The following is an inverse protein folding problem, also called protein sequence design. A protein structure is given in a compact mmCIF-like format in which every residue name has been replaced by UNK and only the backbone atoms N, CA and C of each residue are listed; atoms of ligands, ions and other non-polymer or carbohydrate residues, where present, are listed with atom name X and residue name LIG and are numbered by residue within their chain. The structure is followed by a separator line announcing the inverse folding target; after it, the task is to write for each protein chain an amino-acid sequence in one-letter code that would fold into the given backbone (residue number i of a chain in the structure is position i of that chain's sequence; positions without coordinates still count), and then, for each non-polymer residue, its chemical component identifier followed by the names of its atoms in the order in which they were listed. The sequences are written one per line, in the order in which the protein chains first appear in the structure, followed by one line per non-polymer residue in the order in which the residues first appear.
data_IF_368296118816
#
_entry.id   IF_368296118816
#
_cell.length_a   1.000
_cell.length_b   1.000
_cell.length_c   1.000
_cell.angle_alpha   90.00
_cell.angle_beta   90.00
_cell.angle_gamma   90.00
#
_symmetry.space_group_name_H-M   'P 1'
#
loop_
_entity.id
_entity.type
_entity.pdbx_description
1 polymer ?
#
# COMPACT_ATOMS: atom_id res chain seq x y z
N UNK A 1 1.58 41.17 -62.14
CA UNK A 1 0.57 42.15 -60.96
C UNK A 1 -0.82 41.28 -61.18
N UNK A 2 -0.70 40.91 -59.58
CA UNK A 2 -0.62 40.68 -58.17
C UNK A 2 0.03 39.44 -57.86
N UNK A 3 -0.18 39.19 -56.27
CA UNK A 3 1.37 39.24 -55.79
C UNK A 3 2.01 38.66 -54.32
N UNK A 4 3.24 38.34 -54.90
CA UNK A 4 3.97 38.29 -53.92
C UNK A 4 2.90 38.00 -52.22
N UNK A 5 3.87 37.21 -51.22
CA UNK A 5 3.65 36.78 -50.38
C UNK A 5 4.90 36.68 -49.60
N UNK A 6 5.45 37.40 -48.73
CA UNK A 6 6.88 37.37 -48.29
C UNK A 6 6.37 36.47 -46.51
N UNK A 7 7.22 35.42 -46.27
CA UNK A 7 7.21 34.92 -45.03
C UNK A 7 8.33 35.88 -44.46
N UNK A 8 8.42 36.35 -43.22
CA UNK A 8 9.25 37.29 -42.50
C UNK A 8 9.77 36.49 -41.35
N UNK A 9 11.19 36.33 -41.35
CA UNK A 9 11.43 36.40 -40.25
C UNK A 9 11.93 36.94 -38.87
N UNK A 10 11.10 36.71 -37.94
CA UNK A 10 11.21 36.97 -36.96
C UNK A 10 12.30 36.16 -35.50
N UNK A 11 13.72 36.96 -35.66
CA UNK A 11 14.45 36.58 -34.73
C UNK A 11 14.02 37.68 -33.93
N UNK A 12 13.91 36.70 -31.97
CA UNK A 12 13.79 37.37 -30.84
C UNK A 12 14.94 36.90 -30.28
N UNK A 13 15.86 38.06 -29.76
CA UNK A 13 16.94 37.91 -28.60
C UNK A 13 16.41 37.82 -27.60
N UNK A 14 17.75 36.85 -26.97
CA UNK A 14 17.95 36.81 -25.47
C UNK A 14 17.58 38.19 -24.03
N UNK A 15 17.31 37.41 -23.43
CA UNK A 15 17.55 38.11 -21.71
C UNK A 15 17.23 37.39 -20.97
N UNK A 16 18.70 36.26 -20.04
CA UNK A 16 18.82 36.15 -19.33
C UNK A 16 18.40 37.50 -17.95
N UNK A 17 18.38 37.06 -16.85
CA UNK A 17 18.72 37.61 -15.95
C UNK A 17 19.32 36.31 -14.53
N UNK A 18 20.52 36.72 -14.08
CA UNK A 18 20.97 36.24 -13.24
C UNK A 18 20.62 36.95 -11.99
N UNK A 19 20.90 35.90 -11.27
CA UNK A 19 20.55 36.33 -9.81
C UNK A 19 21.67 35.70 -8.45
N UNK A 20 22.28 35.94 -8.39
CA UNK A 20 23.48 35.71 -7.40
C UNK A 20 22.83 36.12 -6.08
N UNK A 21 22.88 35.26 -5.01
CA UNK A 21 22.67 35.77 -3.57
C UNK A 21 23.65 34.25 -3.03
N UNK A 22 24.59 34.94 -2.59
CA UNK A 22 25.27 34.36 -1.35
C UNK A 22 24.94 34.87 0.05
N UNK A 23 24.56 33.54 0.95
CA UNK A 23 23.81 34.09 2.26
C UNK A 23 24.60 33.11 3.36
N UNK A 24 25.40 33.25 4.17
CA UNK A 24 25.72 32.25 4.74
C UNK A 24 25.33 33.07 6.43
N UNK A 25 24.41 32.35 6.63
CA UNK A 25 24.62 32.41 8.45
C UNK A 25 24.67 31.60 9.39
N UNK A 26 25.35 31.50 10.63
CA UNK A 26 25.69 30.52 11.22
C UNK A 26 24.71 30.06 12.65
N UNK A 27 24.92 28.66 13.03
CA UNK A 27 24.13 28.18 13.80
C UNK A 27 24.03 28.82 15.36
N UNK A 28 22.82 28.74 15.96
CA UNK A 28 22.28 29.43 16.96
C UNK A 28 22.25 28.08 18.04
N UNK A 29 23.59 28.26 18.76
CA UNK A 29 23.78 27.19 20.21
C UNK A 29 22.66 27.71 21.37
N UNK A 30 22.15 27.18 21.78
CA UNK A 30 21.48 27.11 23.08
C UNK A 30 21.84 25.75 24.30
N UNK A 31 22.90 25.80 25.13
CA UNK A 31 23.61 25.22 25.89
C UNK A 31 22.78 24.72 26.94
N UNK A 32 22.55 23.07 28.10
CA UNK A 32 22.90 23.07 29.13
C UNK A 32 21.83 23.48 30.21
N UNK A 33 21.20 22.37 30.78
CA UNK A 33 21.20 22.41 32.52
C UNK A 33 21.03 21.18 32.93
N UNK A 34 22.11 20.64 33.50
CA UNK A 34 22.49 19.61 34.40
C UNK A 34 21.68 20.13 35.52
N UNK A 35 21.07 18.97 36.70
CA UNK A 35 20.65 19.77 37.91
C UNK A 35 20.53 18.25 38.40
N UNK A 36 21.76 17.72 39.12
CA UNK A 36 21.91 16.69 40.17
C UNK A 36 20.70 16.44 41.40
N UNK A 37 20.11 15.70 41.72
CA UNK A 37 20.35 15.32 43.37
C UNK A 37 19.83 13.70 43.06
N UNK A 38 20.40 12.95 44.03
CA UNK A 38 19.98 11.66 44.57
C UNK A 38 19.33 11.67 45.68
N UNK A 39 18.47 10.41 46.33
CA UNK A 39 19.54 9.95 47.60
C UNK A 39 19.33 8.61 47.26
N UNK A 40 20.50 8.47 48.24
CA UNK A 40 20.85 6.86 48.35
C UNK A 40 20.04 6.31 49.86
N UNK A 41 19.14 4.98 49.45
CA UNK A 41 18.81 3.98 50.51
C UNK A 41 19.06 2.61 50.59
N UNK A 42 20.25 2.52 51.75
CA UNK A 42 20.41 1.65 52.71
C UNK A 42 20.04 0.30 52.24
N UNK A 43 20.68 -0.76 52.24
CA UNK A 43 20.98 -2.47 52.56
C UNK A 43 20.38 -2.67 53.48
N UNK A 44 19.15 -3.73 52.93
CA UNK A 44 18.57 -4.51 54.65
C UNK A 44 18.68 -5.86 54.27
N UNK A 45 19.87 -6.52 54.52
CA UNK A 45 19.95 -8.28 54.59
C UNK A 45 18.64 -8.97 55.03
N UNK A 46 17.67 -9.57 54.53
CA UNK A 46 16.95 -10.22 55.01
C UNK A 46 16.39 -11.65 53.98
N UNK A 47 17.18 -12.60 54.87
CA UNK A 47 16.61 -13.84 54.50
C UNK A 47 15.48 -14.16 54.80
N UNK A 48 14.82 -14.84 53.49
CA UNK A 48 13.54 -15.53 53.94
C UNK A 48 13.41 -16.31 52.39
N UNK A 49 13.85 -18.12 53.13
CA UNK A 49 13.26 -18.94 52.12
C UNK A 49 11.68 -18.57 51.90
N UNK A 50 11.47 -18.07 51.07
CA UNK A 50 9.96 -18.85 50.71
C UNK A 50 9.88 -19.25 48.85
N UNK A 51 9.71 -21.21 48.86
CA UNK A 51 9.54 -21.26 47.69
C UNK A 51 8.56 -20.97 47.39
N UNK A 52 8.66 -19.58 46.38
CA UNK A 52 7.70 -19.38 45.85
C UNK A 52 7.40 -20.51 44.07
N UNK A 53 6.45 -21.08 44.00
CA UNK A 53 6.16 -21.91 43.18
C UNK A 53 5.52 -20.71 42.25
N UNK A 54 5.45 -20.89 41.09
CA UNK A 54 5.18 -19.74 40.18
C UNK A 54 4.67 -20.71 39.19
N UNK A 55 3.22 -21.23 39.87
CA UNK A 55 2.36 -21.44 38.75
C UNK A 55 1.92 -20.64 37.81
N UNK A 56 2.63 -21.12 36.75
CA UNK A 56 2.68 -20.37 35.53
C UNK A 56 1.32 -20.40 34.79
N UNK A 57 -0.22 -19.57 34.91
CA UNK A 57 -0.91 -19.66 33.79
C UNK A 57 -1.10 -20.37 32.78
N UNK A 58 -1.42 -21.53 32.75
CA UNK A 58 -1.32 -22.17 31.44
C UNK A 58 -2.79 -21.38 30.34
N UNK A 59 -2.07 -20.37 29.69
CA UNK A 59 -2.62 -19.91 28.34
C UNK A 59 -3.40 -20.96 28.05
N UNK A 60 -4.96 -21.74 27.91
CA UNK A 60 -5.80 -22.51 27.36
C UNK A 60 -4.95 -21.75 25.72
N UNK A 61 -4.78 -22.18 25.03
CA UNK A 61 -4.36 -21.99 23.74
C UNK A 61 -5.84 -22.75 23.14
N UNK A 62 -6.47 -22.07 22.78
CA UNK A 62 -8.46 -22.48 22.34
C UNK A 62 -7.69 -23.25 21.24
N UNK A 63 -8.14 -24.34 20.78
CA UNK A 63 -8.35 -24.74 19.79
C UNK A 63 -8.67 -23.83 18.50
N UNK A 64 -7.40 -24.17 17.15
CA UNK A 64 -7.53 -23.27 16.29
C UNK A 64 -9.09 -23.03 15.85
N UNK A 65 -10.05 -21.78 16.17
CA UNK A 65 -10.97 -21.79 15.34
C UNK A 65 -11.22 -21.99 13.96
N UNK A 66 -11.44 -23.03 13.12
CA UNK A 66 -11.72 -23.50 12.14
C UNK A 66 -12.41 -22.29 11.62
N UNK A 67 -12.79 -21.45 10.72
CA UNK A 67 -12.76 -20.72 9.77
C UNK A 67 -14.06 -21.48 9.47
N UNK A 68 -15.78 -21.17 8.93
CA UNK A 68 -16.73 -21.89 8.23
C UNK A 68 -16.18 -21.45 6.70
N UNK A 69 -16.47 -23.15 6.15
CA UNK A 69 -16.26 -23.87 5.02
C UNK A 69 -17.24 -22.11 4.05
N UNK A 70 -18.32 -21.69 3.98
CA UNK A 70 -18.99 -20.91 3.78
C UNK A 70 -18.36 -19.04 3.59
N UNK A 71 -18.01 -18.83 4.27
CA UNK A 71 -17.00 -17.74 4.67
C UNK A 71 -15.67 -17.97 3.30
N UNK A 72 -15.06 -18.93 3.54
CA UNK A 72 -13.84 -19.35 2.55
C UNK A 72 -14.11 -19.27 1.08
N UNK A 73 -15.08 -19.66 0.69
CA UNK A 73 -16.21 -19.93 -0.65
C UNK A 73 -16.27 -18.28 -0.95
N UNK A 74 -16.81 -17.64 -0.10
CA UNK A 74 -17.07 -16.08 -0.52
C UNK A 74 -15.94 -15.20 -0.63
N UNK A 75 -14.99 -15.35 0.06
CA UNK A 75 -13.87 -14.74 0.10
C UNK A 75 -13.61 -15.35 -1.34
N UNK A 76 -13.24 -16.97 -1.96
CA UNK A 76 -12.68 -16.91 -2.60
C UNK A 76 -13.92 -16.63 -4.17
N UNK A 77 -14.85 -16.15 -4.07
CA UNK A 77 -15.74 -16.00 -5.06
C UNK A 77 -15.30 -13.99 -5.23
N UNK A 78 -15.06 -13.56 -4.18
CA UNK A 78 -14.83 -11.40 -4.17
C UNK A 78 -13.72 -11.59 -4.35
N UNK A 79 -12.72 -12.41 -4.56
CA UNK A 79 -11.29 -12.46 -4.78
C UNK A 79 -10.41 -13.47 -6.36
N UNK A 80 -12.23 -13.60 -7.02
CA UNK A 80 -11.82 -14.12 -8.35
C UNK A 80 -11.47 -13.15 -9.06
N UNK A 81 -11.09 -13.59 -10.17
CA UNK A 81 -10.75 -13.10 -11.47
C UNK A 81 -12.08 -12.23 -12.35
N UNK A 82 -12.79 -12.89 -12.16
CA UNK A 82 -14.09 -12.80 -12.87
C UNK A 82 -14.74 -11.43 -12.01
N UNK A 83 -15.22 -11.65 -10.64
CA UNK A 83 -15.31 -10.61 -9.92
C UNK A 83 -14.61 -9.43 -10.02
N UNK A 84 -13.49 -9.75 -9.98
CA UNK A 84 -12.69 -8.37 -9.74
C UNK A 84 -12.77 -7.68 -11.20
N UNK A 85 -13.05 -8.80 -12.23
CA UNK A 85 -13.10 -7.79 -13.40
C UNK A 85 -14.74 -7.17 -13.74
N UNK A 86 -15.49 -7.45 -13.23
CA UNK A 86 -16.79 -7.08 -13.36
C UNK A 86 -16.84 -5.94 -12.42
N UNK A 87 -16.05 -6.23 -11.35
CA UNK A 87 -16.23 -4.49 -10.39
C UNK A 87 -15.33 -3.70 -11.04
N UNK A 88 -14.03 -4.16 -11.50
CA UNK A 88 -13.39 -2.94 -12.52
C UNK A 88 -14.21 -2.32 -13.74
N UNK A 89 -15.15 -2.85 -14.32
CA UNK A 89 -15.34 -2.41 -15.07
C UNK A 89 -16.55 -1.65 -14.75
N UNK A 90 -17.37 -1.57 -13.40
CA UNK A 90 -18.63 -1.01 -13.32
C UNK A 90 -18.08 0.38 -12.24
N UNK A 91 -16.85 -0.16 -11.70
CA UNK A 91 -15.60 1.30 -10.84
C UNK A 91 -15.50 2.00 -12.22
N UNK A 92 -15.31 1.61 -13.65
CA UNK A 92 -14.79 2.55 -14.52
C UNK A 92 -15.76 3.29 -15.08
N UNK A 93 -17.33 2.77 -15.41
CA UNK A 93 -18.01 3.50 -16.13
C UNK A 93 -18.55 4.57 -14.80
N UNK A 94 -18.73 4.56 -13.89
CA UNK A 94 -18.84 5.31 -12.75
C UNK A 94 -18.09 6.06 -11.49
N UNK A 95 -17.11 6.08 -12.04
CA UNK A 95 -15.95 6.93 -11.34
C UNK A 95 -15.61 8.61 -11.44
N UNK A 96 -16.04 8.78 -12.60
CA UNK A 96 -15.51 10.56 -13.44
C UNK A 96 -16.39 11.14 -12.49
N UNK A 97 -17.51 10.96 -11.93
CA UNK A 97 -17.74 11.93 -11.10
C UNK A 97 -17.60 12.50 -9.72
N UNK A 98 -16.42 11.49 -9.42
CA UNK A 98 -15.36 11.46 -8.19
C UNK A 98 -14.56 11.71 -8.74
N UNK A 99 -14.34 12.20 -9.82
CA UNK A 99 -12.66 13.14 -10.46
C UNK A 99 -12.68 14.36 -9.23
N UNK A 100 -11.66 15.30 -9.59
CA UNK A 100 -11.18 16.85 -9.36
C UNK A 100 -11.34 17.11 -7.66
N UNK A 101 -11.70 18.44 -7.02
CA UNK A 101 -11.24 18.83 -5.75
C UNK A 101 -12.09 18.14 -4.87
N UNK A 102 -12.60 17.04 -5.18
CA UNK A 102 -13.52 16.53 -4.10
C UNK A 102 -13.12 16.44 -2.80
N UNK A 103 -13.69 17.04 -1.81
CA UNK A 103 -13.26 16.78 -0.43
C UNK A 103 -14.14 15.72 0.03
N UNK A 104 -13.78 14.57 0.09
CA UNK A 104 -14.95 13.53 0.68
C UNK A 104 -15.07 13.78 2.47
N UNK A 105 -14.24 14.44 3.30
CA UNK A 105 -14.31 15.05 4.34
C UNK A 105 -16.30 16.17 4.15
N UNK A 106 -16.11 16.62 3.65
CA UNK A 106 -17.38 17.85 3.36
C UNK A 106 -18.95 17.29 2.73
N UNK A 107 -19.81 17.90 3.17
CA UNK A 107 -21.41 17.15 2.59
C UNK A 107 -21.10 17.00 0.72
N UNK A 108 -21.56 15.75 0.19
CA UNK A 108 -20.85 15.11 -0.81
C UNK A 108 -22.60 15.30 -1.55
N UNK A 109 -22.52 15.44 -2.76
CA UNK A 109 -23.49 15.67 -3.46
C UNK A 109 -24.95 14.69 -3.70
N UNK A 110 -25.93 15.07 -3.95
CA UNK A 110 -27.04 13.98 -3.46
C UNK A 110 -26.82 12.56 -5.27
N UNK A 111 -26.13 13.05 -6.22
CA UNK A 111 -25.67 12.10 -7.16
C UNK A 111 -24.77 10.82 -7.01
N UNK A 112 -23.66 11.64 -5.53
CA UNK A 112 -22.72 10.64 -5.72
C UNK A 112 -23.50 9.31 -4.77
N UNK A 113 -24.51 9.80 -3.69
CA UNK A 113 -25.49 9.08 -3.30
C UNK A 113 -26.52 7.93 -4.37
N UNK A 114 -27.00 7.90 -5.18
CA UNK A 114 -27.48 7.62 -6.19
C UNK A 114 -26.65 6.69 -6.74
N UNK A 115 -25.47 6.69 -7.32
CA UNK A 115 -24.49 6.18 -7.99
C UNK A 115 -24.14 5.12 -6.23
N UNK A 116 -23.75 5.01 -5.59
CA UNK A 116 -24.03 4.25 -4.37
C UNK A 116 -24.44 3.46 -4.00
N UNK A 117 -25.94 3.72 -4.25
CA UNK A 117 -27.34 2.97 -4.19
C UNK A 117 -27.43 1.85 -5.61
N UNK A 118 -26.98 2.32 -6.63
CA UNK A 118 -26.61 1.54 -8.07
C UNK A 118 -25.49 0.42 -7.73
N UNK A 119 -24.34 0.76 -6.83
CA UNK A 119 -23.54 0.01 -6.42
C UNK A 119 -24.32 -1.34 -5.64
N UNK A 120 -24.55 -0.64 -4.60
CA UNK A 120 -25.45 -1.67 -3.95
C UNK A 120 -26.08 -2.82 -4.00
N UNK A 121 -26.80 -2.34 -5.15
CA UNK A 121 -28.26 -3.02 -5.95
C UNK A 121 -27.08 -3.83 -6.98
N UNK A 122 -25.77 -3.73 -7.63
CA UNK A 122 -25.27 -4.50 -8.17
C UNK A 122 -24.32 -5.52 -7.35
N UNK A 123 -24.31 -4.80 -6.49
CA UNK A 123 -23.43 -5.96 -5.38
C UNK A 123 -24.11 -6.99 -4.86
N UNK A 124 -25.97 -6.72 -4.58
CA UNK A 124 -26.56 -7.39 -4.06
C UNK A 124 -27.20 -8.18 -5.17
N UNK A 125 -26.84 -8.32 -6.09
CA UNK A 125 -27.38 -9.37 -7.23
C UNK A 125 -26.34 -9.85 -7.64
N UNK A 126 -25.02 -9.71 -7.50
CA UNK A 126 -23.76 -10.55 -7.69
C UNK A 126 -24.05 -11.56 -6.32
N UNK A 127 -23.82 -11.19 -5.39
CA UNK A 127 -23.99 -11.81 -4.26
C UNK A 127 -25.07 -13.13 -4.30
N UNK A 128 -26.02 -12.39 -4.82
CA UNK A 128 -27.48 -13.51 -4.98
C UNK A 128 -27.10 -14.62 -6.14
N UNK A 129 -26.47 -14.12 -7.12
CA UNK A 129 -26.26 -15.21 -8.21
C UNK A 129 -25.13 -16.63 -7.62
N UNK A 130 -23.88 -15.77 -6.76
CA UNK A 130 -23.42 -16.45 -5.96
C UNK A 130 -24.03 -17.50 -5.17
N UNK A 131 -24.57 -16.88 -4.23
CA UNK A 131 -25.49 -17.97 -3.53
C UNK A 131 -26.53 -18.42 -4.36
N UNK A 132 -26.81 -18.88 -5.34
CA UNK A 132 -27.38 -19.84 -6.22
C UNK A 132 -26.33 -20.56 -6.78
N UNK A 133 -25.64 -20.13 -7.06
CA UNK A 133 -24.16 -21.04 -8.23
C UNK A 133 -23.53 -22.40 -6.84
N UNK A 134 -23.48 -21.47 -5.76
CA UNK A 134 -22.96 -22.58 -4.48
C UNK A 134 -24.39 -22.99 -3.78
N UNK A 135 -24.98 -23.08 -4.38
CA UNK A 135 -26.90 -23.85 -3.52
C UNK A 135 -26.45 -23.01 -1.78
N UNK A 136 -26.46 -21.83 -1.52
CA UNK A 136 -26.35 -21.18 -0.21
C UNK A 136 -27.50 -20.62 0.00
N UNK A 137 -28.22 -21.03 1.20
CA UNK A 137 -28.92 -19.61 1.50
C UNK A 137 -28.52 -18.17 1.94
N UNK A 138 -28.91 -17.20 1.36
CA UNK A 138 -28.64 -15.66 2.06
C UNK A 138 -28.66 -15.80 3.06
N UNK A 139 -29.49 -16.09 4.21
CA UNK A 139 -29.77 -15.65 5.00
C UNK A 139 -28.57 -16.36 6.21
N UNK A 140 -28.63 -17.40 5.65
CA UNK A 140 -27.45 -18.54 6.30
C UNK A 140 -25.99 -17.63 6.36
N UNK A 141 -25.53 -17.92 4.33
CA UNK A 141 -24.57 -16.72 4.35
C UNK A 141 -24.76 -15.42 5.14
N UNK A 142 -25.33 -14.99 5.15
CA UNK A 142 -25.53 -13.32 6.08
C UNK A 142 -24.70 -13.69 7.95
N UNK A 143 -26.09 -14.79 7.97
CA UNK A 143 -25.61 -14.84 9.66
C UNK A 143 -24.13 -15.50 9.87
N UNK A 144 -23.53 -16.65 8.58
CA UNK A 144 -22.36 -16.66 9.75
C UNK A 144 -21.42 -15.53 8.98
N UNK A 145 -21.77 -14.35 8.05
CA UNK A 145 -20.71 -13.39 8.51
C UNK A 145 -20.79 -12.33 9.47
N UNK A 146 -22.10 -12.63 10.04
CA UNK A 146 -22.22 -11.94 10.87
C UNK A 146 -21.64 -12.81 12.37
N UNK A 147 -21.92 -14.03 12.73
CA UNK A 147 -20.90 -15.11 13.46
C UNK A 147 -19.38 -14.49 13.63
N UNK A 148 -18.76 -14.85 12.11
CA UNK A 148 -17.51 -14.95 12.17
C UNK A 148 -17.00 -13.15 12.54
N UNK A 149 -18.17 -11.58 12.72
CA UNK A 149 -16.91 -10.56 12.81
C UNK A 149 -17.66 -10.58 14.38
N UNK A 150 -18.63 -11.10 14.88
CA UNK A 150 -18.66 -11.09 16.46
C UNK A 150 -18.07 -12.37 17.30
N UNK A 151 -17.34 -12.86 16.62
CA UNK A 151 -16.15 -14.51 17.29
C UNK A 151 -15.16 -13.89 17.52
N UNK A 152 -14.81 -13.46 16.50
CA UNK A 152 -13.51 -12.57 16.21
C UNK A 152 -13.02 -11.11 16.57
N UNK A 153 -13.09 -10.34 17.81
CA UNK A 153 -13.10 -8.87 17.81
C UNK A 153 -11.54 -8.50 17.59
N UNK A 154 -10.62 -9.46 17.29
CA UNK A 154 -9.20 -9.25 16.52
C UNK A 154 -9.04 -9.69 15.49
N UNK A 155 -9.98 -10.16 14.51
CA UNK A 155 -10.02 -9.91 12.77
C UNK A 155 -10.22 -8.85 12.31
N UNK A 156 -9.55 -8.37 11.41
CA UNK A 156 -9.54 -7.33 10.75
C UNK A 156 -9.97 -7.39 9.53
N UNK A 157 -9.81 -8.59 8.64
CA UNK A 157 -10.31 -8.71 7.43
C UNK A 157 -11.92 -8.61 6.91
N UNK A 158 -12.61 -9.31 7.50
CA UNK A 158 -14.03 -9.33 7.67
C UNK A 158 -14.86 -7.79 7.26
N UNK A 159 -14.24 -6.97 8.46
CA UNK A 159 -14.59 -5.84 8.02
C UNK A 159 -14.34 -4.78 7.11
N UNK A 160 -13.22 -5.20 6.67
CA UNK A 160 -12.81 -4.82 5.50
C UNK A 160 -13.34 -5.52 4.06
N UNK A 161 -13.76 -6.39 3.80
CA UNK A 161 -14.67 -7.01 2.91
C UNK A 161 -16.03 -6.25 2.74
N UNK A 162 -16.26 -6.18 4.26
CA UNK A 162 -17.69 -5.23 4.60
C UNK A 162 -17.78 -3.86 3.94
N UNK A 163 -16.38 -3.45 4.58
CA UNK A 163 -16.20 -1.45 4.21
C UNK A 163 -16.29 -1.43 2.78
N UNK A 164 -16.23 -2.27 2.07
CA UNK A 164 -16.54 -1.72 0.35
C UNK A 164 -18.00 -1.40 0.11
N UNK A 165 -19.10 -2.40 1.12
CA UNK A 165 -20.54 -2.01 1.40
C UNK A 165 -20.54 -0.13 2.01
N UNK A 166 -19.90 0.14 3.06
CA UNK A 166 -20.07 1.12 3.40
C UNK A 166 -19.90 2.84 2.27
N UNK A 167 -20.62 3.78 2.72
CA UNK A 167 -20.56 5.21 1.63
C UNK A 167 -19.15 5.56 1.91
N UNK A 168 -18.50 5.82 2.62
CA UNK A 168 -17.26 6.40 2.98
C UNK A 168 -16.05 5.55 1.94
N UNK A 169 -15.53 4.26 2.34
CA UNK A 169 -14.68 3.15 1.79
C UNK A 169 -14.91 3.48 -0.11
N UNK A 170 -16.38 3.21 -0.34
CA UNK A 170 -16.64 3.40 -1.61
C UNK A 170 -16.44 4.51 -2.00
N UNK A 171 -16.78 5.85 -1.39
CA UNK A 171 -16.45 7.14 -1.98
C UNK A 171 -14.90 7.25 -2.83
N UNK A 172 -14.39 6.56 -1.36
CA UNK A 172 -12.60 6.83 -1.07
C UNK A 172 -12.21 6.40 -2.63
N UNK A 173 -12.62 4.50 -2.60
CA UNK A 173 -12.12 4.00 -3.75
C UNK A 173 -12.32 4.45 -5.62
N UNK A 174 -13.98 5.30 -5.46
CA UNK A 174 -13.93 5.60 -6.40
C UNK A 174 -13.20 7.03 -6.89
N UNK A 175 -13.23 8.18 -5.76
CA UNK A 175 -12.33 9.17 -5.74
C UNK A 175 -10.65 8.78 -6.28
N UNK A 176 -10.38 7.64 -5.75
CA UNK A 176 -8.91 7.17 -6.32
C UNK A 176 -8.54 6.81 -7.42
N UNK A 177 -9.95 5.99 -7.81
CA UNK A 177 -9.44 5.38 -9.51
C UNK A 177 -9.74 6.48 -9.85
N UNK A 178 -10.24 7.57 -9.73
CA UNK A 178 -11.07 8.68 -10.90
C UNK A 178 -9.56 9.37 -11.11
N UNK A 179 -8.91 10.07 -9.98
CA UNK A 179 -7.50 10.53 -9.78
C UNK A 179 -6.51 9.48 -10.50
N UNK A 180 -6.65 7.77 -10.48
CA UNK A 180 -5.42 7.64 -10.61
C UNK A 180 -4.82 8.37 -12.09
N UNK A 181 -5.78 8.38 -13.68
CA UNK A 181 -4.97 8.78 -14.45
C UNK A 181 -4.19 9.69 -14.34
N UNK A 182 -4.60 11.19 -13.65
CA UNK A 182 -3.57 12.15 -13.64
C UNK A 182 -2.23 11.74 -12.39
N UNK A 183 -2.27 10.49 -12.02
CA UNK A 183 -1.58 9.85 -11.04
C UNK A 183 0.01 9.26 -11.77
N UNK A 184 -1.07 8.54 -12.52
CA UNK A 184 -0.02 8.10 -13.94
C UNK A 184 0.83 9.69 -14.82
N UNK A 185 -0.64 10.12 -14.95
CA UNK A 185 0.20 11.96 -15.86
C UNK A 185 1.71 12.21 -15.04
N UNK A 186 1.26 12.26 -14.03
CA UNK A 186 2.73 12.91 -12.85
C UNK A 186 4.08 11.56 -13.06
N UNK A 187 3.32 10.71 -12.82
CA UNK A 187 4.52 9.90 -12.86
C UNK A 187 5.26 9.57 -14.21
N UNK A 188 4.90 9.78 -15.53
CA UNK A 188 5.24 9.67 -16.71
C UNK A 188 6.34 10.69 -16.84
N UNK A 189 5.50 12.71 -16.18
CA UNK A 189 6.04 13.37 -16.41
C UNK A 189 7.51 13.52 -15.74
N UNK A 190 7.44 13.01 -14.69
CA UNK A 190 8.47 12.79 -13.97
C UNK A 190 9.54 11.90 -14.65
N UNK A 191 9.79 10.58 -15.03
CA UNK A 191 10.60 9.80 -16.10
C UNK A 191 10.89 11.22 -17.10
N UNK A 192 10.68 11.63 -18.12
CA UNK A 192 10.92 12.89 -18.41
C UNK A 192 11.82 13.55 -18.10
N UNK A 193 11.37 14.38 -17.36
CA UNK A 193 12.38 14.88 -15.93
C UNK A 193 14.10 14.57 -15.59
N UNK A 194 13.39 13.13 -15.34
CA UNK A 194 15.22 12.62 -15.14
C UNK A 194 15.50 11.69 -15.78
N UNK A 195 14.80 11.20 -17.18
CA UNK A 195 16.06 11.21 -18.52
C UNK A 195 16.73 12.46 -19.16
N UNK A 196 16.25 13.71 -18.46
CA UNK A 196 17.00 15.13 -18.73
C UNK A 196 18.47 15.30 -17.69
N UNK A 197 17.75 14.59 -16.71
CA UNK A 197 19.07 15.56 -15.26
C UNK A 197 19.87 14.18 -15.02
N UNK A 198 19.57 12.71 -15.40
CA UNK A 198 20.26 11.44 -15.73
C UNK A 198 20.77 10.99 -14.20
N UNK A 199 19.90 10.82 -13.48
CA UNK A 199 19.86 10.29 -11.68
C UNK A 199 18.82 9.22 -11.86
N UNK A 200 19.32 8.04 -11.17
CA UNK A 200 17.89 6.87 -11.09
C UNK A 200 16.88 7.43 -10.44
N UNK A 201 15.93 7.27 -11.46
CA UNK A 201 14.70 7.16 -10.97
C UNK A 201 13.79 5.82 -11.55
N UNK A 202 13.00 5.63 -10.31
CA UNK A 202 11.59 4.73 -10.79
C UNK A 202 10.73 5.06 -10.89
N UNK A 203 10.79 6.60 -11.47
CA UNK A 203 8.47 6.75 -11.51
C UNK A 203 8.22 6.55 -12.76
N UNK A 204 7.22 5.79 -12.74
CA UNK A 204 6.41 5.13 -13.91
C UNK A 204 5.09 4.68 -13.15
N UNK A 205 4.04 3.55 -14.13
CA UNK A 205 3.17 2.65 -13.90
C UNK A 205 3.72 1.39 -14.00
N UNK A 206 3.58 0.61 -12.65
CA UNK A 206 4.32 -0.46 -13.66
C UNK A 206 2.70 -1.65 -12.71
N UNK A 207 3.24 -2.37 -13.65
CA UNK A 207 2.16 -4.16 -13.29
C UNK A 207 2.66 -5.31 -12.85
N UNK A 208 2.35 -6.11 -11.84
CA UNK A 208 3.00 -6.87 -11.21
C UNK A 208 3.31 -8.36 -12.76
N UNK A 209 4.08 -8.76 -12.88
CA UNK A 209 4.48 -9.81 -13.60
C UNK A 209 4.31 -11.02 -12.71
N UNK A 210 2.91 -11.86 -13.59
CA UNK A 210 2.64 -12.84 -12.78
C UNK A 210 3.04 -13.85 -13.17
N UNK A 211 4.21 -14.09 -13.70
CA UNK A 211 5.06 -15.28 -14.38
C UNK A 211 6.65 -15.07 -13.68
N UNK A 212 6.90 -13.80 -13.08
CA UNK A 212 7.61 -13.87 -11.79
C UNK A 212 7.43 -13.66 -10.02
N UNK A 213 6.02 -13.80 -9.82
CA UNK A 213 5.10 -14.05 -8.90
C UNK A 213 5.50 -15.13 -7.89
N UNK A 214 6.30 -15.03 -6.79
CA UNK A 214 5.92 -16.23 -5.80
C UNK A 214 5.17 -16.55 -4.94
N UNK A 215 3.86 -17.18 -5.32
CA UNK A 215 3.20 -17.40 -4.20
C UNK A 215 3.68 -18.03 -2.60
N UNK A 216 4.63 -18.71 -2.46
CA UNK A 216 4.84 -19.25 -0.86
C UNK A 216 5.97 -18.08 -0.36
N UNK A 217 6.72 -17.45 -1.44
CA UNK A 217 7.84 -16.39 -0.67
C UNK A 217 6.70 -15.55 -0.23
N UNK A 218 5.95 -14.97 -1.38
CA UNK A 218 5.05 -13.86 -0.45
C UNK A 218 4.14 -14.54 0.99
N UNK A 219 3.98 -15.75 1.03
CA UNK A 219 2.66 -16.29 2.12
C UNK A 219 4.59 -15.97 3.26
N UNK A 220 5.43 -16.79 3.01
CA UNK A 220 6.56 -16.93 4.11
C UNK A 220 7.28 -15.40 4.59
N UNK A 221 7.20 -14.49 3.85
CA UNK A 221 7.30 -12.74 4.21
C UNK A 221 5.96 -12.25 5.20
N UNK A 222 5.13 -12.55 4.47
CA UNK A 222 3.97 -11.88 5.47
C UNK A 222 3.87 -12.68 6.10
N UNK A 223 4.17 -14.16 6.49
CA UNK A 223 3.77 -14.61 8.09
C UNK A 223 5.12 -14.29 9.57
N UNK A 224 6.07 -13.32 8.16
CA UNK A 224 7.37 -12.99 8.94
C UNK A 224 7.06 -11.54 9.43
N UNK A 225 6.13 -10.87 9.16
CA UNK A 225 5.37 -9.64 9.33
C UNK A 225 4.48 -9.67 9.88
N UNK A 226 4.44 -10.85 10.47
CA UNK A 226 2.60 -10.85 11.67
C UNK A 226 1.35 -10.80 10.76
N UNK A 227 1.19 -10.80 9.71
CA UNK A 227 0.48 -9.85 8.89
C UNK A 227 -0.64 -11.30 9.38
N UNK A 228 -2.06 -10.58 9.44
CA UNK A 228 -2.67 -11.90 10.09
C UNK A 228 -3.16 -12.81 8.76
N UNK A 229 -3.42 -14.44 9.41
CA UNK A 229 -3.79 -15.48 8.35
C UNK A 229 -4.66 -14.89 7.08
N UNK A 230 -6.04 -14.38 7.46
CA UNK A 230 -6.69 -14.32 6.41
C UNK A 230 -6.50 -13.08 4.75
N UNK A 231 -5.41 -12.21 5.78
CA UNK A 231 -4.92 -11.13 4.33
C UNK A 231 -3.60 -11.79 3.57
N UNK A 232 -3.16 -12.32 4.75
CA UNK A 232 -2.17 -13.59 3.57
C UNK A 232 -2.49 -14.18 2.52
N UNK A 233 -4.10 -14.86 2.42
CA UNK A 233 -4.64 -16.01 2.00
C UNK A 233 -4.88 -14.65 0.88
N UNK A 234 -5.93 -14.05 1.40
CA UNK A 234 -6.11 -12.76 0.46
C UNK A 234 -5.01 -12.07 -0.46
N UNK A 235 -3.95 -11.47 -0.06
CA UNK A 235 -3.02 -11.13 -0.55
C UNK A 235 -2.18 -12.03 -1.28
N UNK A 236 -1.90 -13.30 -1.30
CA UNK A 236 -1.73 -14.08 -2.38
C UNK A 236 -1.74 -14.97 -2.94
N UNK A 237 -3.81 -14.32 -3.02
CA UNK A 237 -3.97 -14.30 -4.21
C UNK A 237 -4.57 -13.09 -4.74
N UNK A 238 -4.71 -11.97 -4.31
CA UNK A 238 -4.71 -10.94 -4.52
C UNK A 238 -3.38 -9.66 -5.34
N UNK A 239 -1.96 -10.47 -5.12
CA UNK A 239 -0.99 -10.21 -5.32
C UNK A 239 -0.71 -10.51 -6.90
N UNK A 240 -1.45 -12.14 -7.27
CA UNK A 240 -1.67 -12.05 -8.99
C UNK A 240 -2.41 -10.90 -9.36
N UNK A 241 -3.20 -10.12 -8.90
CA UNK A 241 -3.81 -8.62 -9.17
C UNK A 241 -3.69 -7.35 -8.65
N UNK A 242 -2.43 -7.39 -8.04
CA UNK A 242 -1.92 -6.30 -7.61
C UNK A 242 -1.81 -5.35 -8.99
N UNK A 243 -2.82 -5.05 -9.79
CA UNK A 243 -2.79 -4.85 -11.44
C UNK A 243 -1.65 -3.57 -11.80
N UNK A 244 -1.44 -2.72 -10.46
CA UNK A 244 -0.62 -1.31 -10.98
C UNK A 244 -0.39 -0.74 -9.50
N UNK A 245 0.79 -0.62 -9.47
CA UNK A 245 1.68 0.17 -8.79
C UNK A 245 2.12 1.83 -9.52
N UNK A 246 1.78 2.86 -9.11
CA UNK A 246 2.16 4.24 -9.84
C UNK A 246 3.34 4.80 -8.63
N UNK A 247 4.51 4.97 -9.34
CA UNK A 247 5.68 5.50 -8.43
C UNK A 247 6.04 7.18 -9.07
N UNK A 248 5.89 7.78 -8.60
CA UNK A 248 6.53 9.06 -8.52
C UNK A 248 7.59 9.48 -7.41
N UNK A 249 8.16 9.38 -8.28
CA UNK A 249 10.01 10.13 -7.50
C UNK A 249 10.15 11.81 -7.86
N UNK A 250 10.71 12.26 -6.60
CA UNK A 250 11.19 13.69 -7.04
C UNK A 250 13.05 13.23 -6.42
N UNK A 251 13.53 14.76 -6.07
CA UNK A 251 14.76 14.91 -6.02
C UNK A 251 14.45 14.34 -3.83
N UNK A 252 13.53 14.82 -3.74
CA UNK A 252 13.48 15.13 -2.09
C UNK A 252 12.18 13.96 -1.09
N UNK A 253 11.44 13.10 -2.37
CA UNK A 253 10.53 12.39 -1.94
C UNK A 253 10.31 11.51 -3.14
N UNK A 254 9.29 10.30 -2.47
CA UNK A 254 8.66 9.52 -3.23
C UNK A 254 7.38 9.15 -3.00
N UNK A 255 6.43 9.10 -3.66
CA UNK A 255 5.10 8.80 -3.71
C UNK A 255 5.07 7.16 -4.12
N UNK A 256 4.30 6.20 -3.50
CA UNK A 256 3.81 5.45 -3.82
C UNK A 256 2.61 5.55 -3.81
N UNK A 257 1.63 4.61 -5.10
CA UNK A 257 0.26 4.18 -5.04
C UNK A 257 -0.03 2.49 -5.31
N UNK A 258 -0.60 2.47 -4.76
CA UNK A 258 -0.43 0.67 -4.73
C UNK A 258 -2.32 0.57 -5.08
N UNK A 259 -2.82 -0.19 -5.89
CA UNK A 259 -3.74 -0.48 -6.18
C UNK A 259 -4.20 -2.13 -5.55
N UNK A 260 -4.90 -2.36 -5.00
CA UNK A 260 -5.99 -3.29 -4.63
C UNK A 260 -6.95 -3.75 -4.71
N UNK A 261 -8.09 -3.89 -5.84
CA UNK A 261 -9.52 -3.89 -5.89
C UNK A 261 -10.05 -3.50 -4.20
N UNK A 262 -9.83 -4.83 -3.87
CA UNK A 262 -10.79 -5.31 -2.43
C UNK A 262 -10.16 -4.48 -1.24
N UNK A 263 -9.21 -3.68 -1.32
CA UNK A 263 -8.60 -2.83 -0.18
C UNK A 263 -8.36 -1.57 -1.04
N UNK A 264 -9.13 -1.28 -2.06
CA UNK A 264 -8.85 0.16 -2.59
C UNK A 264 -7.42 0.41 -2.93
N UNK A 265 -7.27 1.78 -2.93
CA UNK A 265 -5.49 2.19 -3.07
C UNK A 265 -5.18 3.13 -1.81
N UNK A 266 -3.82 2.36 -1.87
CA UNK A 266 -2.73 3.07 -0.73
C UNK A 266 -1.59 4.07 -1.15
N UNK A 267 -1.73 5.17 -0.92
CA UNK A 267 -0.59 6.14 -1.16
C UNK A 267 0.22 6.66 0.04
N UNK A 268 1.27 6.14 0.14
CA UNK A 268 2.75 6.27 0.86
C UNK A 268 3.35 7.41 0.47
N UNK A 269 3.38 8.24 0.98
CA UNK A 269 4.49 9.50 0.59
C UNK A 269 5.60 9.97 1.27
N UNK A 270 6.38 9.50 0.91
CA UNK A 270 7.73 9.63 1.78
C UNK A 270 9.11 10.55 1.81
N UNK A 271 9.59 11.49 2.40
CA UNK A 271 10.88 11.98 2.11
C UNK A 271 12.06 11.37 2.14
N UNK A 272 13.16 11.57 1.66
CA UNK A 272 14.19 10.53 1.62
C UNK A 272 15.25 11.12 3.31
N UNK A 273 15.85 9.87 3.58
CA UNK A 273 16.46 10.22 4.84
C UNK A 273 15.17 10.67 6.17
N UNK A 274 13.92 10.48 6.23
CA UNK A 274 13.28 10.81 7.15
C UNK A 274 11.90 9.97 7.38
N UNK A 275 12.56 9.10 8.74
CA UNK A 275 11.39 8.21 9.60
C UNK A 275 10.06 8.94 8.96
N UNK A 276 8.84 8.65 8.70
CA UNK A 276 7.28 8.45 8.58
C UNK A 276 6.63 7.49 8.79
N UNK A 277 5.94 7.68 9.61
CA UNK A 277 4.82 6.57 9.63
C UNK A 277 3.34 6.80 8.49
N UNK A 278 3.56 5.04 7.90
CA UNK A 278 2.59 4.80 6.83
C UNK A 278 2.25 3.70 7.39
N UNK A 279 0.64 3.69 6.65
CA UNK A 279 0.08 2.21 6.72
C UNK A 279 0.38 0.98 6.04
N UNK A 280 0.32 -0.22 6.28
CA UNK A 280 1.10 -1.39 5.84
C UNK A 280 -0.52 -1.96 5.24
N UNK A 281 -0.21 -2.96 4.66
CA UNK A 281 -1.49 -3.63 3.48
C UNK A 281 -2.95 -3.64 4.60
N UNK A 282 -2.36 -3.83 5.76
CA UNK A 282 -3.28 -4.81 6.82
C UNK A 282 -3.77 -3.03 7.58
N UNK A 283 -3.78 -1.90 7.57
CA UNK A 283 -3.95 -0.47 7.62
C UNK A 283 -3.18 -0.85 9.17
N UNK A 284 -2.25 -1.31 9.52
CA UNK A 284 -1.58 -0.72 10.79
C UNK A 284 -0.43 -0.10 10.90
N UNK A 285 -0.14 0.76 11.92
CA UNK A 285 0.72 1.80 11.74
C UNK A 285 1.83 1.21 11.55
N UNK A 286 3.28 1.42 10.72
CA UNK A 286 4.66 0.79 10.68
C UNK A 286 5.65 2.20 10.41
N UNK A 287 6.78 2.42 10.84
CA UNK A 287 7.94 3.53 10.72
C UNK A 287 8.25 2.86 9.03
N UNK A 288 8.43 3.76 8.42
CA UNK A 288 9.54 3.57 7.17
C UNK A 288 10.35 4.42 7.08
N UNK A 289 11.58 4.16 6.59
CA UNK A 289 12.10 5.27 5.93
C UNK A 289 12.68 4.42 4.59
N UNK A 290 13.03 5.52 3.86
CA UNK A 290 13.58 5.85 2.54
C UNK A 290 14.67 6.55 1.74
N UNK A 291 15.93 6.01 1.54
CA UNK A 291 17.44 6.47 1.33
C UNK A 291 17.69 5.58 -0.15
N UNK A 292 17.55 6.78 -1.34
CA UNK A 292 17.74 7.53 -2.34
C UNK A 292 19.46 6.56 -2.53
N UNK A 293 19.86 5.72 -2.96
CA UNK A 293 21.67 5.63 -3.60
C UNK A 293 21.74 5.88 -5.17
N UNK A 294 22.75 5.79 -5.73
CA UNK A 294 23.17 5.89 -7.05
C UNK A 294 22.01 4.76 -8.00
N UNK A 295 22.26 3.95 -7.80
CA UNK A 295 21.48 2.81 -8.77
C UNK A 295 19.82 1.69 -8.28
N UNK A 296 19.48 2.30 -6.72
CA UNK A 296 18.82 1.83 -6.61
C UNK A 296 18.07 2.88 -5.18
N UNK A 297 16.69 2.52 -4.67
CA UNK A 297 16.18 3.23 -3.88
C UNK A 297 16.09 2.11 -2.63
N UNK A 298 16.89 1.74 -1.92
CA UNK A 298 16.68 1.38 -0.03
C UNK A 298 15.54 2.07 0.70
N UNK A 299 14.83 1.36 1.61
CA UNK A 299 13.98 1.30 2.88
C UNK A 299 14.18 0.20 3.50
N UNK A 300 13.91 1.03 5.07
CA UNK A 300 13.68 0.07 5.79
C UNK A 300 12.12 0.34 6.83
N UNK A 301 11.98 -0.82 7.23
CA UNK A 301 10.57 -0.79 7.64
C UNK A 301 10.74 -1.47 9.08
N UNK A 302 10.09 -0.52 10.35
CA UNK A 302 9.99 -1.19 11.50
C UNK A 302 8.87 -0.85 12.50
N UNK A 303 8.55 -1.18 13.90
CA UNK A 303 7.60 -1.45 14.12
C UNK A 303 6.37 -2.12 13.81
N UNK A 304 6.24 -3.31 12.98
CA UNK A 304 5.04 -4.37 12.47
C UNK A 304 4.35 -5.18 13.79
N UNK A 305 3.35 -4.77 14.02
CA UNK A 305 2.05 -4.93 14.49
C UNK A 305 2.30 -5.86 14.79
N UNK A 306 2.01 -6.44 16.13
CA UNK A 306 2.28 -8.22 16.37
C UNK A 306 3.92 -8.85 16.69
N UNK A 307 4.52 -7.95 16.50
CA UNK A 307 6.11 -8.28 16.38
C UNK A 307 6.49 -7.36 17.68
N UNK A 308 7.39 -8.30 18.82
CA UNK A 308 7.62 -7.07 19.73
C UNK A 308 8.92 -5.82 19.34
N UNK A 309 9.00 -4.64 19.57
CA UNK A 309 9.65 -3.69 19.09
C UNK A 309 11.16 -4.11 18.85
N UNK A 310 12.14 -3.40 17.88
CA UNK A 310 13.11 -3.84 17.58
C UNK A 310 13.61 -5.07 17.26
N UNK A 311 12.21 -6.17 17.35
CA UNK A 311 13.15 -7.51 16.56
C UNK A 311 13.33 -7.92 15.07
N UNK A 312 11.81 -7.57 14.62
CA UNK A 312 11.88 -7.16 13.18
C UNK A 312 12.58 -6.03 12.37
N UNK A 313 13.24 -6.51 11.10
CA UNK A 313 13.39 -5.37 10.22
C UNK A 313 13.44 -6.15 9.06
N UNK A 314 12.42 -5.19 7.79
CA UNK A 314 12.06 -5.11 6.86
C UNK A 314 12.88 -4.15 5.92
N UNK A 315 14.20 -4.85 5.15
CA UNK A 315 15.22 -4.01 4.31
C UNK A 315 14.53 -4.51 2.74
N UNK A 316 14.15 -2.74 2.48
CA UNK A 316 13.52 -2.95 0.77
C UNK A 316 14.50 -2.58 0.14
N UNK A 317 14.83 -3.02 -1.20
CA UNK A 317 15.38 -2.35 -2.36
C UNK A 317 14.93 -2.52 -3.06
N UNK A 318 14.67 -1.52 -4.48
CA UNK A 318 14.14 -1.08 -5.45
C UNK A 318 15.24 -1.06 -6.80
N UNK A 319 15.11 -1.99 -7.66
CA UNK A 319 16.39 -1.58 -8.91
C UNK A 319 15.74 -1.86 -10.36
N UNK A 320 15.86 -1.04 -10.84
CA UNK A 320 15.71 -1.00 -12.16
C UNK A 320 16.55 -2.23 -13.35
N UNK A 321 15.87 -2.99 -14.25
CA UNK A 321 16.54 -3.76 -15.15
C UNK A 321 15.97 -3.32 -16.35
N UNK A 322 16.72 -4.19 -17.32
CA UNK A 322 16.17 -4.26 -19.14
C UNK A 322 16.14 -2.90 -19.75
N UNK A 323 17.25 -2.26 -18.99
CA UNK A 323 16.75 -0.55 -20.07
C UNK A 323 15.62 0.12 -19.21
N UNK A 324 15.36 -0.33 -17.78
CA UNK A 324 14.31 0.77 -17.29
C UNK A 324 12.95 -0.19 -17.72
N UNK A 325 12.41 -1.25 -18.07
CA UNK A 325 11.80 -1.77 -18.28
C UNK A 325 10.95 -3.14 -17.20
N UNK A 326 11.60 -3.18 -16.27
CA UNK A 326 11.85 -4.06 -15.53
C UNK A 326 12.11 -3.16 -14.14
N UNK A 327 11.01 -3.16 -12.63
CA UNK A 327 11.50 -2.74 -11.29
C UNK A 327 11.13 -4.12 -10.63
N UNK A 328 12.33 -4.23 -9.68
CA UNK A 328 12.27 -4.82 -8.95
C UNK A 328 12.71 -4.71 -7.87
N UNK A 329 11.29 -5.51 -6.80
CA UNK A 329 11.40 -5.36 -5.43
C UNK A 329 12.14 -6.40 -4.48
N UNK A 330 12.82 -6.24 -3.80
CA UNK A 330 13.25 -7.06 -3.14
C UNK A 330 13.05 -6.58 -1.43
N UNK A 331 12.03 -7.43 -0.84
CA UNK A 331 12.61 -7.26 0.26
C UNK A 331 13.25 -8.68 1.50
N UNK A 332 14.10 -7.64 2.88
CA UNK A 332 14.47 -8.69 3.45
C UNK A 332 14.08 -8.68 4.91
N UNK A 333 13.34 -9.83 5.36
CA UNK A 333 12.53 -9.59 6.74
C UNK A 333 13.45 -10.56 7.48
N UNK A 334 14.19 -10.16 8.45
CA UNK A 334 14.93 -10.34 9.38
C UNK A 334 14.04 -10.49 10.68
N UNK A 335 14.27 -11.37 11.50
CA UNK A 335 13.56 -11.59 12.73
C UNK A 335 14.69 -11.79 14.11
N UNK A 336 15.11 -11.08 14.83
CA UNK A 336 16.16 -11.89 15.49
C UNK A 336 15.85 -12.91 16.99
N UNK A 337 14.66 -12.53 17.28
CA UNK A 337 14.10 -13.66 18.33
C UNK A 337 14.07 -14.94 17.65
N UNK A 338 13.82 -15.12 16.13
CA UNK A 338 13.53 -16.42 15.31
C UNK A 338 14.79 -16.94 15.07
N UNK A 339 16.19 -15.92 14.78
CA UNK A 339 17.02 -16.29 14.15
C UNK A 339 17.18 -17.15 12.97
N UNK A 340 15.85 -16.05 11.83
CA UNK A 340 15.57 -16.30 10.65
C UNK A 340 15.39 -15.38 9.62
N UNK A 341 16.09 -15.06 8.95
CA UNK A 341 15.39 -14.07 7.57
C UNK A 341 14.88 -14.85 6.41
N UNK A 342 13.74 -13.76 5.88
CA UNK A 342 13.20 -14.39 5.07
C UNK A 342 13.11 -12.90 3.98
N UNK A 343 13.95 -13.63 2.67
CA UNK A 343 13.57 -12.73 1.37
C UNK A 343 12.61 -13.02 0.48
N UNK A 344 12.04 -11.81 0.22
CA UNK A 344 10.75 -11.34 -1.04
C UNK A 344 11.04 -11.14 -2.23
N UNK A 345 10.97 -11.42 -3.31
CA UNK A 345 11.00 -11.01 -4.37
C UNK A 345 9.70 -11.11 -5.75
N UNK A 346 9.37 -9.21 -5.91
CA UNK A 346 8.38 -9.50 -6.90
C UNK A 346 9.18 -8.23 -8.19
N UNK A 347 8.78 -8.64 -9.20
CA UNK A 347 8.95 -8.13 -10.49
C UNK A 347 8.01 -7.73 -10.85
N UNK A 348 8.00 -5.99 -11.64
CA UNK A 348 6.86 -5.48 -12.15
C UNK A 348 7.43 -5.27 -13.35
N UNK A 349 6.55 -4.86 -14.38
CA UNK A 349 6.74 -4.12 -16.06
C UNK A 349 6.40 -3.19 -15.80
N UNK A 350 7.12 -2.20 -16.53
CA UNK A 350 6.35 -1.44 -16.91
C UNK A 350 4.79 -0.97 -17.91
N UNK A 351 4.32 -0.34 -17.41
CA UNK A 351 3.05 -0.16 -18.72
C UNK A 351 3.17 1.03 -19.72
N UNK A 352 2.86 0.18 -21.10
CA UNK A 352 2.77 1.14 -21.96
C UNK A 352 4.19 0.97 -23.39
N UNK A 353 5.32 0.29 -22.33
CA UNK A 353 6.44 0.08 -22.94
C UNK A 353 6.68 -1.08 -23.91
N UNK A 354 5.51 -1.77 -24.12
CA UNK A 354 5.13 -2.85 -25.12
C UNK A 354 4.77 -2.86 -25.95
N UNK A 355 4.35 -1.55 -27.06
CA UNK A 355 4.35 -0.98 -27.90
C UNK A 355 4.33 -1.51 -29.13
N UNK A 356 5.94 -2.20 -29.43
CA UNK A 356 5.81 -2.52 -30.72
C UNK A 356 6.63 -4.06 -31.16
N UNK A 357 6.75 -4.95 -29.95
CA UNK A 357 6.63 -6.35 -30.23
C UNK A 357 5.77 -7.59 -29.97
N UNK A 358 4.77 -7.39 -29.23
CA UNK A 358 4.08 -8.27 -28.64
C UNK A 358 3.01 -8.65 -29.48
N UNK A 359 2.84 -8.86 -30.79
CA UNK A 359 1.87 -9.50 -31.35
C UNK A 359 2.74 -11.11 -31.56
N UNK A 360 1.82 -12.06 -30.95
CA UNK A 360 1.76 -13.56 -31.29
C UNK A 360 0.23 -13.57 -31.61
#
# INVERSE_FOLDING_TARGET
MPSEERKEESKVDEKKPGISMAGELRPVSSSLNEKKAGPTITTNSINNKNTLTLSHPTRHVGAPTMIDRTIVTLIDWGTSAEFESELSGWIKDHCEDFSGSLDLAEEQPLSLGTIFNDYCEWLDGKLGDFCDDENLDPDDVSKKMAECLSANKEEEFFPAFMAITEYDEFARQMHDIAVARMRMGKADDAVEIAAEEGGFNISGTWEADPDAYDPEGAEEALKMGACPWVFRKVLKRASKFVKDITIKQTDVDVEFAFTIHLFGTTVNRIEFGHPVTIKNLWKKDIQTTYTLESDRLCGVQTGHPGVPEGVLTDDSVWTLLEDNNKLVWTTTLSRADMDEDVVYRQVFLRKGAGGKGRRK
#
